data_IF_413875604142
#
_entry.id   IF_413875604142
#
_cell.length_a   1.000
_cell.length_b   1.000
_cell.length_c   1.000
_cell.angle_alpha   90.00
_cell.angle_beta   90.00
_cell.angle_gamma   90.00
#
_symmetry.space_group_name_H-M   'P 1'
#
loop_
_entity.id
_entity.type
_entity.pdbx_description
1 polymer ?
#
# COMPACT_ATOMS: atom_id res chain seq x y z
N UNK A 1 6.01 -7.73 8.80
CA UNK A 1 5.33 -7.91 7.66
C UNK A 1 5.56 -8.47 7.20
N UNK A 2 5.35 -10.22 6.83
CA UNK A 2 5.49 -10.96 5.34
C UNK A 2 4.32 -11.29 4.86
N UNK A 3 4.71 -11.16 3.65
CA UNK A 3 4.21 -11.64 2.09
C UNK A 3 3.93 -13.21 1.86
N UNK A 4 2.76 -13.54 1.83
CA UNK A 4 2.78 -15.09 1.98
C UNK A 4 2.02 -15.24 1.11
N UNK A 5 2.50 -15.99 -0.51
CA UNK A 5 1.95 -16.57 -1.57
C UNK A 5 1.14 -17.54 -1.11
N UNK A 6 -0.02 -17.21 -1.77
CA UNK A 6 -1.01 -18.98 -1.81
C UNK A 6 -0.82 -20.30 -1.47
N UNK A 7 0.01 -20.51 -2.67
CA UNK A 7 0.98 -21.93 -1.87
C UNK A 7 2.08 -21.77 -1.43
N UNK A 8 2.56 -20.92 -0.53
CA UNK A 8 2.95 -20.65 0.43
C UNK A 8 2.41 -21.03 1.37
N UNK A 9 1.50 -20.60 1.73
CA UNK A 9 0.02 -20.79 2.56
C UNK A 9 -0.24 -22.24 2.97
N UNK A 10 -0.72 -22.63 1.58
CA UNK A 10 -0.89 -24.27 1.48
C UNK A 10 -0.16 -24.96 1.75
N UNK A 11 1.34 -25.32 1.44
CA UNK A 11 2.11 -25.58 2.16
C UNK A 11 2.61 -25.62 3.66
N UNK A 12 2.30 -24.29 4.32
CA UNK A 12 2.42 -24.09 5.43
C UNK A 12 1.35 -25.04 6.28
N UNK A 13 -0.11 -24.87 5.81
CA UNK A 13 -1.15 -25.67 6.81
C UNK A 13 -0.93 -27.06 6.16
N UNK A 14 -0.33 -27.70 5.38
CA UNK A 14 -0.05 -29.08 5.41
C UNK A 14 1.03 -29.62 6.28
N UNK A 15 2.08 -28.54 6.11
CA UNK A 15 3.27 -28.92 6.89
C UNK A 15 3.31 -28.78 8.45
N UNK A 16 2.21 -28.25 8.82
CA UNK A 16 1.82 -28.09 10.33
C UNK A 16 1.17 -28.96 10.69
N UNK A 17 0.70 -29.89 9.62
CA UNK A 17 -0.61 -31.32 10.01
C UNK A 17 -1.94 -30.86 10.10
N UNK A 18 -2.13 -30.06 9.35
CA UNK A 18 -3.87 -29.46 8.85
C UNK A 18 -4.02 -30.44 7.70
N UNK A 19 -5.45 -30.44 7.22
CA UNK A 19 -5.81 -30.56 6.14
C UNK A 19 -6.67 -29.45 5.81
N UNK A 20 -6.67 -28.53 4.64
CA UNK A 20 -7.61 -27.78 4.21
C UNK A 20 -9.00 -28.61 3.46
N UNK A 21 -9.74 -27.49 4.81
CA UNK A 21 -11.14 -27.91 4.28
C UNK A 21 -11.93 -27.54 2.93
N UNK A 22 -11.22 -26.02 3.32
CA UNK A 22 -12.49 -24.87 2.57
C UNK A 22 -11.32 -23.65 2.19
N UNK A 23 -11.27 -22.92 0.92
CA UNK A 23 -10.66 -21.76 0.57
C UNK A 23 -11.52 -20.83 0.31
N UNK A 24 -11.90 -19.81 0.68
CA UNK A 24 -12.45 -18.74 -0.38
C UNK A 24 -11.94 -17.32 -0.40
N UNK A 25 -11.68 -16.49 -1.44
CA UNK A 25 -11.30 -15.13 -1.63
C UNK A 25 -12.76 -14.45 -1.02
N UNK A 26 -11.64 -13.02 -0.08
CA UNK A 26 -12.69 -12.21 -0.01
C UNK A 26 -12.14 -10.84 -0.34
N UNK A 27 -12.38 -10.30 -1.43
CA UNK A 27 -12.42 -9.51 -2.31
C UNK A 27 -10.98 -9.65 -3.06
N UNK A 28 -10.08 -9.00 -3.73
CA UNK A 28 -9.16 -8.98 -4.47
C UNK A 28 -7.98 -8.97 -3.16
N UNK A 29 -7.88 -9.35 -1.72
CA UNK A 29 -6.78 -8.74 -0.64
C UNK A 29 -6.83 -9.88 0.07
N UNK A 30 -6.97 -11.05 0.30
CA UNK A 30 -7.73 -11.58 1.35
C UNK A 30 -7.94 -13.21 0.90
N UNK A 31 -7.15 -14.18 1.39
CA UNK A 31 -7.82 -15.53 1.26
C UNK A 31 -8.20 -16.15 2.99
N UNK A 32 -9.46 -16.55 2.97
CA UNK A 32 -9.77 -17.28 4.15
C UNK A 32 -9.59 -18.77 3.96
N UNK A 33 -9.06 -19.43 5.01
CA UNK A 33 -8.65 -20.82 5.15
C UNK A 33 -9.63 -21.74 6.03
N UNK A 34 -10.40 -22.15 5.80
CA UNK A 34 -11.16 -23.08 7.20
C UNK A 34 -9.89 -24.54 6.78
N UNK A 35 -9.51 -24.77 8.11
CA UNK A 35 -8.47 -25.95 8.07
C UNK A 35 -8.87 -27.12 9.48
N UNK A 36 -8.31 -28.01 9.52
CA UNK A 36 -8.90 -29.04 10.55
C UNK A 36 -7.53 -29.93 10.89
N UNK A 37 -7.15 -29.38 12.20
CA UNK A 37 -5.84 -30.56 12.67
C UNK A 37 -6.43 -31.85 12.04
N UNK A 38 -5.20 -32.80 11.16
CA UNK A 38 -5.26 -34.09 11.96
C UNK A 38 -3.87 -34.87 11.87
N UNK A 39 -2.63 -33.96 12.43
CA UNK A 39 -1.77 -34.83 13.04
C UNK A 39 -0.70 -34.14 12.26
N UNK A 40 0.81 -34.54 12.57
CA UNK A 40 2.12 -33.89 12.01
C UNK A 40 2.51 -35.39 10.85
N UNK A 41 2.10 -36.59 11.69
CA UNK A 41 2.78 -37.76 11.58
C UNK A 41 1.94 -38.00 10.03
N UNK A 42 0.85 -37.84 9.05
CA UNK A 42 0.51 -37.36 8.11
C UNK A 42 1.21 -36.87 6.71
N UNK A 43 2.10 -36.07 7.05
CA UNK A 43 2.57 -35.23 6.08
C UNK A 43 3.50 -35.60 5.24
N UNK A 44 2.75 -35.90 3.79
CA UNK A 44 3.60 -35.99 2.78
C UNK A 44 4.74 -34.93 2.18
N UNK A 45 6.42 -34.96 2.69
CA UNK A 45 6.95 -33.87 2.07
C UNK A 45 6.54 -33.90 0.05
N UNK A 46 5.58 -32.29 0.13
CA UNK A 46 6.06 -32.49 -1.16
C UNK A 46 6.82 -31.18 -1.31
N UNK A 47 7.59 -31.80 -2.38
CA UNK A 47 8.90 -30.33 -2.60
C UNK A 47 7.77 -29.34 -3.52
N UNK A 48 6.47 -29.08 -3.28
CA UNK A 48 6.19 -28.03 -4.61
C UNK A 48 7.08 -26.70 -4.39
N UNK A 49 7.25 -26.54 -3.11
CA UNK A 49 7.97 -24.52 -3.00
C UNK A 49 8.91 -24.23 -3.69
N UNK A 50 10.15 -25.46 -4.22
CA UNK A 50 11.33 -25.03 -4.60
C UNK A 50 11.49 -24.82 -5.94
N UNK A 51 10.18 -25.69 -6.70
CA UNK A 51 10.26 -25.29 -7.75
C UNK A 51 9.47 -23.61 -8.35
N UNK A 52 8.92 -22.91 -7.43
CA UNK A 52 8.04 -21.72 -7.74
C UNK A 52 9.28 -20.28 -6.93
N UNK A 53 10.45 -20.91 -7.02
CA UNK A 53 11.15 -19.59 -6.00
C UNK A 53 12.05 -19.03 -7.28
N UNK A 54 12.29 -19.15 -8.40
CA UNK A 54 12.77 -18.32 -9.76
C UNK A 54 11.52 -16.98 -10.14
N UNK A 55 10.13 -17.77 -10.23
CA UNK A 55 9.00 -17.33 -10.42
C UNK A 55 8.91 -16.08 -9.59
N UNK A 56 8.45 -16.58 -8.25
CA UNK A 56 8.41 -15.55 -7.33
C UNK A 56 9.27 -14.24 -7.05
N UNK A 57 10.30 -15.00 -7.14
CA UNK A 57 12.07 -14.02 -7.44
C UNK A 57 11.73 -12.97 -8.62
N UNK A 58 11.03 -13.38 -9.75
CA UNK A 58 11.28 -12.01 -11.02
C UNK A 58 9.51 -11.31 -10.77
N UNK A 59 8.67 -12.37 -10.17
CA UNK A 59 7.53 -11.28 -9.65
C UNK A 59 7.61 -10.03 -8.95
N UNK A 60 8.48 -10.60 -7.81
CA UNK A 60 8.87 -9.72 -7.14
C UNK A 60 10.07 -8.67 -7.37
N UNK A 61 10.97 -8.58 -8.19
CA UNK A 61 11.81 -7.69 -9.18
C UNK A 61 10.80 -6.66 -10.01
N UNK A 62 9.93 -7.39 -10.52
CA UNK A 62 9.12 -6.55 -11.44
C UNK A 62 8.36 -6.20 -10.87
N UNK A 63 7.67 -6.22 -9.51
CA UNK A 63 6.83 -5.41 -8.65
C UNK A 63 8.22 -3.79 -7.76
N UNK A 64 9.38 -4.27 -7.82
CA UNK A 64 9.68 -3.50 -6.95
C UNK A 64 9.92 -1.93 -8.08
N UNK A 65 10.71 -3.07 -9.39
CA UNK A 65 11.29 -2.30 -10.73
C UNK A 65 9.66 -1.20 -10.92
N UNK A 66 8.55 -1.75 -10.82
CA UNK A 66 7.08 -1.05 -11.06
C UNK A 66 6.67 0.44 -9.81
N UNK A 67 7.61 0.03 -8.80
CA UNK A 67 7.36 1.09 -7.77
C UNK A 67 8.48 2.48 -7.87
N UNK A 68 9.44 1.55 -8.29
CA UNK A 68 10.94 3.38 -8.53
C UNK A 68 10.55 3.71 -9.89
N UNK A 69 9.98 2.93 -10.59
CA UNK A 69 9.42 3.49 -11.86
C UNK A 69 8.53 4.92 -11.27
N UNK A 70 7.44 4.05 -10.78
CA UNK A 70 6.17 5.15 -10.12
C UNK A 70 6.63 6.86 -9.43
N UNK A 71 7.98 6.17 -8.15
CA UNK A 71 8.48 6.75 -7.75
C UNK A 71 8.96 8.14 -8.60
N UNK A 72 9.47 7.75 -9.76
CA UNK A 72 9.74 8.42 -10.37
C UNK A 72 9.29 9.41 -11.47
N UNK A 73 8.27 9.19 -11.66
CA UNK A 73 6.73 9.53 -12.34
C UNK A 73 5.98 10.62 -11.61
N UNK A 74 6.29 9.94 -9.96
CA UNK A 74 5.50 11.22 -9.11
C UNK A 74 6.60 12.53 -8.82
N UNK A 75 7.58 11.84 -8.11
CA UNK A 75 8.76 12.96 -8.51
C UNK A 75 8.71 14.03 -8.97
N UNK A 76 8.91 13.76 -10.70
CA UNK A 76 8.52 14.62 -11.88
C UNK A 76 7.27 14.95 -11.93
N UNK A 77 5.96 14.54 -11.73
CA UNK A 77 4.67 15.53 -11.45
C UNK A 77 4.91 16.79 -10.54
N UNK A 78 5.29 16.08 -9.06
CA UNK A 78 5.21 17.03 -8.22
C UNK A 78 6.29 18.24 -8.55
N UNK A 79 7.68 18.25 -9.23
CA UNK A 79 8.06 19.14 -9.70
C UNK A 79 7.81 20.18 -10.38
N UNK A 80 7.06 19.39 -11.76
CA UNK A 80 6.25 19.75 -12.81
C UNK A 80 4.99 21.18 -11.82
N UNK A 81 4.23 19.97 -11.52
CA UNK A 81 3.78 20.76 -10.61
C UNK A 81 3.43 22.13 -9.47
N UNK A 82 5.05 22.40 -9.01
CA UNK A 82 5.14 23.07 -8.43
C UNK A 82 5.61 24.48 -9.18
N UNK A 83 6.45 23.88 -10.61
CA UNK A 83 7.08 25.35 -11.10
C UNK A 83 6.05 26.17 -12.07
N UNK A 84 4.45 24.89 -12.09
CA UNK A 84 3.48 26.00 -12.36
C UNK A 84 2.48 26.72 -11.40
N UNK A 85 2.47 26.02 -10.65
CA UNK A 85 1.69 26.73 -9.46
C UNK A 85 2.46 27.25 -7.91
N UNK A 86 2.81 28.40 -8.18
CA UNK A 86 3.52 28.95 -7.01
C UNK A 86 2.94 28.54 -5.98
N UNK A 87 2.90 29.02 -4.64
CA UNK A 87 2.10 28.55 -3.57
C UNK A 87 1.06 27.01 -3.59
N UNK A 88 1.18 26.69 -4.24
CA UNK A 88 0.50 25.06 -3.96
C UNK A 88 1.44 24.66 -2.85
N UNK A 89 0.20 23.77 -2.44
CA UNK A 89 0.76 22.12 -1.50
C UNK A 89 0.34 21.46 -2.11
N UNK A 90 1.49 20.05 -1.75
CA UNK A 90 1.12 19.00 -1.84
C UNK A 90 0.90 18.40 -1.21
N UNK A 91 0.63 17.05 -0.91
CA UNK A 91 0.03 16.38 -0.08
C UNK A 91 -0.04 14.75 -0.09
N UNK A 92 0.13 13.69 0.20
CA UNK A 92 0.52 12.42 0.25
C UNK A 92 -0.87 11.69 1.33
N UNK A 93 -1.22 10.57 0.34
CA UNK A 93 -2.95 10.65 1.15
C UNK A 93 -2.46 8.94 1.48
N UNK A 94 -2.80 8.92 2.83
CA UNK A 94 -2.43 7.70 3.74
C UNK A 94 -1.46 7.80 4.46
N UNK A 95 -1.53 7.61 6.22
CA UNK A 95 -0.15 7.08 6.94
C UNK A 95 -0.32 6.15 6.83
N UNK A 96 0.15 5.10 6.28
CA UNK A 96 0.59 3.67 6.37
C UNK A 96 1.55 2.83 5.89
N UNK A 97 1.63 1.77 5.77
CA UNK A 97 3.26 0.54 5.24
C UNK A 97 3.56 1.31 3.85
N UNK A 98 2.31 1.46 3.01
CA UNK A 98 2.28 2.09 1.21
C UNK A 98 3.36 3.42 1.34
N UNK A 99 2.49 3.84 2.12
CA UNK A 99 3.25 5.62 1.99
C UNK A 99 5.05 5.78 2.96
N UNK A 100 5.19 5.01 3.26
CA UNK A 100 6.15 4.90 3.97
C UNK A 100 7.28 3.64 3.02
N UNK A 101 6.81 2.92 2.13
CA UNK A 101 7.33 2.29 0.91
C UNK A 101 7.82 3.39 -0.09
N UNK A 102 7.00 3.99 -0.50
CA UNK A 102 7.16 5.18 -1.49
C UNK A 102 8.52 5.71 -0.96
N UNK A 103 8.33 6.28 0.06
CA UNK A 103 9.44 7.18 1.26
C UNK A 103 10.83 6.60 0.71
N UNK A 104 10.62 5.26 1.17
CA UNK A 104 12.00 4.23 1.70
C UNK A 104 12.63 4.39 -0.08
N UNK A 105 11.51 4.28 -1.39
CA UNK A 105 12.22 4.18 -2.32
C UNK A 105 12.61 5.73 -3.27
N UNK A 106 12.50 6.69 -2.69
CA UNK A 106 12.77 7.78 -2.81
C UNK A 106 11.70 8.75 -3.46
N UNK A 107 10.60 8.81 -3.08
CA UNK A 107 9.57 9.96 -2.91
C UNK A 107 9.86 11.03 -1.97
N UNK A 108 10.17 11.98 -2.61
CA UNK A 108 11.10 13.55 -2.26
C UNK A 108 9.67 13.98 -1.30
N UNK A 109 10.27 13.90 0.13
CA UNK A 109 9.62 14.54 1.42
C UNK A 109 9.55 15.64 1.58
N UNK A 110 10.78 16.01 1.16
CA UNK A 110 10.57 17.85 1.25
C UNK A 110 9.91 18.89 0.63
N UNK A 111 9.06 18.12 -0.32
CA UNK A 111 8.18 18.57 -1.26
C UNK A 111 6.58 18.45 -0.82
N UNK A 112 6.64 18.09 0.25
CA UNK A 112 5.12 17.40 1.15
C UNK A 112 4.90 18.14 2.01
N UNK A 113 4.00 18.86 2.04
CA UNK A 113 3.61 19.51 3.02
C UNK A 113 2.82 18.75 4.59
N UNK A 114 2.10 17.39 4.31
CA UNK A 114 1.72 16.60 5.19
C UNK A 114 1.29 15.09 4.40
N UNK A 115 0.56 14.40 5.42
CA UNK A 115 0.20 13.47 5.17
C UNK A 115 -1.52 13.54 5.36
N UNK A 116 -2.25 13.25 4.94
CA UNK A 116 -4.20 13.12 4.66
C UNK A 116 -4.31 11.47 5.17
N UNK A 117 -4.72 11.69 6.45
CA UNK A 117 -5.01 10.04 6.59
C UNK A 117 -6.69 10.66 7.24
N UNK A 118 -7.43 9.33 7.20
CA UNK A 118 -9.38 9.53 7.72
C UNK A 118 -9.12 9.11 9.29
N UNK A 119 -8.02 8.47 9.90
CA UNK A 119 -7.75 7.91 10.84
C UNK A 119 -7.57 8.85 12.16
N UNK A 120 -8.55 8.69 13.11
CA UNK A 120 -8.51 9.94 14.07
C UNK A 120 -7.52 9.16 14.82
N UNK A 121 -7.10 8.11 15.31
CA UNK A 121 -5.57 7.91 15.78
C UNK A 121 -4.72 7.94 15.24
N UNK A 122 -4.45 8.46 14.16
CA UNK A 122 -3.34 8.82 13.30
C UNK A 122 -3.10 10.71 13.38
N UNK A 123 -4.30 11.27 13.18
CA UNK A 123 -4.76 12.56 13.27
C UNK A 123 -3.61 13.55 13.78
N UNK A 124 -2.75 14.57 13.95
CA UNK A 124 -1.92 15.08 15.09
C UNK A 124 -0.78 14.37 15.36
N UNK A 125 -0.26 13.13 14.95
CA UNK A 125 0.89 12.59 14.87
C UNK A 125 1.42 12.41 13.44
N UNK A 126 2.99 11.82 14.20
CA UNK A 126 4.01 12.33 12.58
C UNK A 126 3.91 10.80 12.07
N UNK A 127 4.44 10.53 10.86
CA UNK A 127 4.35 9.13 10.07
C UNK A 127 5.31 9.10 10.43
N UNK A 128 5.55 7.79 10.72
CA UNK A 128 6.83 7.21 11.78
C UNK A 128 7.86 7.10 10.28
N UNK A 129 8.83 6.85 10.94
CA UNK A 129 10.27 7.70 10.08
C UNK A 129 10.23 8.72 8.98
N UNK A 130 9.35 9.40 9.55
CA UNK A 130 9.49 10.64 8.65
C UNK A 130 9.06 12.08 9.79
N UNK A 131 9.33 13.03 9.42
CA UNK A 131 9.31 14.37 9.33
C UNK A 131 7.44 14.97 9.35
N UNK A 132 7.03 14.48 8.61
CA UNK A 132 5.60 14.58 7.41
C UNK A 132 4.70 14.24 9.08
N UNK A 133 3.97 15.75 9.19
CA UNK A 133 2.95 15.36 9.87
C UNK A 133 1.49 14.49 9.04
N UNK A 134 0.43 14.18 10.27
CA UNK A 134 -0.81 13.79 9.92
C UNK A 134 -1.45 14.34 10.08
N UNK A 135 -2.65 14.91 9.06
CA UNK A 135 -3.78 15.96 9.46
C UNK A 135 -5.22 15.07 8.78
N UNK A 136 -6.29 15.93 8.90
CA UNK A 136 -7.58 15.56 8.43
C UNK A 136 -7.84 15.74 6.99
N UNK A 137 -8.11 15.04 6.41
CA UNK A 137 -8.66 15.63 5.17
C UNK A 137 -9.60 17.27 5.12
N UNK A 138 -10.59 17.30 6.08
CA UNK A 138 -11.58 18.48 6.72
C UNK A 138 -10.69 19.31 7.02
N UNK A 139 -9.29 19.29 7.32
CA UNK A 139 -7.68 20.50 7.00
C UNK A 139 -7.41 20.71 5.66
N UNK A 140 -7.66 20.12 4.44
CA UNK A 140 -7.23 21.35 3.15
C UNK A 140 -8.38 22.25 2.91
N UNK A 141 -7.48 23.34 3.57
CA UNK A 141 -8.31 24.49 3.06
C UNK A 141 -7.59 25.12 1.95
N UNK A 142 -6.77 24.73 0.75
CA UNK A 142 -6.53 25.41 -0.39
C UNK A 142 -6.84 24.90 -1.33
N UNK A 143 -7.11 25.92 -2.19
CA UNK A 143 -8.37 25.94 -3.27
C UNK A 143 -7.18 25.31 -4.78
N UNK A 144 -6.24 25.22 -4.18
CA UNK A 144 -5.38 24.98 -5.20
C UNK A 144 -4.01 23.84 -4.59
N UNK A 145 -4.59 22.71 -4.74
CA UNK A 145 -3.57 21.19 -3.81
C UNK A 145 -3.12 20.15 -4.90
N UNK A 146 -2.24 19.41 -4.85
CA UNK A 146 -2.06 18.55 -5.79
C UNK A 146 -2.07 17.03 -4.11
N UNK A 147 -2.44 15.91 -4.84
CA UNK A 147 -2.49 15.07 -3.86
C UNK A 147 -2.05 13.70 -4.57
N UNK A 148 -0.93 13.53 -4.12
CA UNK A 148 -0.52 11.86 -4.25
C UNK A 148 -1.81 10.72 -3.84
N UNK A 149 -2.08 9.98 -4.47
CA UNK A 149 -2.82 9.27 -3.81
C UNK A 149 -2.89 8.06 -4.79
N UNK A 150 -2.61 6.85 -3.78
CA UNK A 150 -2.52 5.50 -4.07
C UNK A 150 -3.82 4.46 -2.93
N UNK A 151 -4.48 4.48 -2.92
CA UNK A 151 -5.42 3.56 -2.27
C UNK A 151 -6.36 2.63 -2.81
N UNK A 152 -5.48 2.14 -3.93
CA UNK A 152 -6.21 0.76 -4.11
C UNK A 152 -7.40 0.89 -4.38
N UNK A 153 -7.96 -0.28 -4.15
CA UNK A 153 -9.46 -0.03 -4.12
C UNK A 153 -10.45 0.46 -3.75
N UNK A 154 -10.06 1.48 -2.63
CA UNK A 154 -11.12 2.61 -1.77
C UNK A 154 -10.25 4.07 -3.05
N UNK A 155 -9.80 4.05 -4.42
CA UNK A 155 -9.44 5.04 -4.58
C UNK A 155 -10.28 6.13 -4.83
N UNK A 156 -11.64 5.18 -5.66
CA UNK A 156 -12.69 5.74 -6.13
C UNK A 156 -13.44 6.31 -4.75
N UNK A 157 -13.82 5.87 -3.82
CA UNK A 157 -14.00 6.49 -2.77
C UNK A 157 -13.18 7.58 -2.04
N UNK A 158 -11.92 7.48 -1.79
CA UNK A 158 -10.98 8.47 -1.43
C UNK A 158 -11.28 9.58 -2.66
N UNK A 159 -11.35 9.73 -3.94
CA UNK A 159 -11.63 10.19 -4.59
C UNK A 159 -12.67 11.45 -4.42
N UNK A 160 -13.95 10.50 -4.32
CA UNK A 160 -15.01 10.89 -4.04
C UNK A 160 -15.13 11.95 -2.86
N UNK A 161 -14.54 11.56 -1.90
CA UNK A 161 -14.50 11.95 -0.32
C UNK A 161 -13.86 13.12 -0.98
N UNK A 162 -12.63 13.26 -1.43
CA UNK A 162 -11.71 15.00 -1.52
C UNK A 162 -12.58 15.62 -2.22
N UNK A 163 -12.74 15.18 -3.06
CA UNK A 163 -13.62 16.48 -4.18
C UNK A 163 -15.32 16.94 -3.56
N UNK A 164 -15.60 16.33 -2.67
CA UNK A 164 -16.48 17.01 -1.80
C UNK A 164 -15.99 18.21 -0.93
N UNK A 165 -14.56 17.94 -0.52
CA UNK A 165 -14.10 19.10 0.88
C UNK A 165 -13.53 19.97 -0.44
N UNK A 166 -12.96 19.80 -1.35
CA UNK A 166 -12.64 20.85 -2.70
C UNK A 166 -12.60 20.12 -4.03
N UNK A 167 -13.26 21.47 -4.38
CA UNK A 167 -13.41 21.09 -5.96
C UNK A 167 -12.66 21.28 -6.96
N UNK A 168 -11.22 22.08 -6.74
CA UNK A 168 -10.12 22.04 -7.16
C UNK A 168 -9.02 21.39 -7.25
N UNK A 169 -8.90 20.15 -6.63
CA UNK A 169 -7.99 19.09 -5.96
C UNK A 169 -7.87 18.45 -7.23
N UNK A 170 -6.03 18.15 -7.59
CA UNK A 170 -5.72 17.32 -8.59
C UNK A 170 -4.74 15.77 -7.80
N UNK A 171 -4.98 14.96 -8.69
CA UNK A 171 -4.43 13.76 -8.14
C UNK A 171 -3.31 13.02 -9.27
#
# INVERSE_FOLDING_TARGET
TYFITEDVADFLVKKTGYDLIEKFNFNEHSIFYAIRYVGIDKIKNDDLIINKYFEYKKMYLNFINYIDNEVLRINKSMNEYIIKNKDSKIYLFGAHIFSQFLINRGLQTDKINAIIDNSLAKIGKRLYGTDLNVISPNNLNDSSSLIILKAGQYQEEVERQLNKISGNLKY
#
